data_IF_021282618675
#
_entry.id   IF_021282618675
#
_cell.length_a   1.000
_cell.length_b   1.000
_cell.length_c   1.000
_cell.angle_alpha   90.00
_cell.angle_beta   90.00
_cell.angle_gamma   90.00
#
_symmetry.space_group_name_H-M   'P 1'
#
loop_
_entity.id
_entity.type
_entity.pdbx_description
1 polymer ?
#
# COMPACT_ATOMS: atom_id res chain seq x y z
N UNK A 1 -46.24 12.76 -6.70
CA UNK A 1 -45.77 11.26 -5.41
C UNK A 1 -44.18 11.44 -5.86
N UNK A 2 -43.51 11.62 -4.72
CA UNK A 2 -41.91 11.72 -4.91
C UNK A 2 -41.25 10.22 -4.82
N UNK A 3 -41.10 10.15 -5.88
CA UNK A 3 -40.26 8.54 -5.95
C UNK A 3 -38.78 8.60 -5.24
N UNK A 4 -38.70 8.64 -3.73
CA UNK A 4 -37.38 8.39 -3.63
C UNK A 4 -36.54 6.80 -3.62
N UNK A 5 -36.33 6.59 -4.55
CA UNK A 5 -35.45 5.53 -4.99
C UNK A 5 -33.88 5.49 -5.26
N UNK A 6 -32.71 6.42 -4.44
CA UNK A 6 -31.78 6.30 -5.48
C UNK A 6 -30.72 6.29 -3.98
N UNK A 7 -30.79 5.92 -2.54
CA UNK A 7 -30.25 6.54 -1.57
C UNK A 7 -28.81 5.44 -1.82
N UNK A 8 -29.48 4.14 -1.87
CA UNK A 8 -28.48 2.86 -1.80
C UNK A 8 -27.68 3.02 -2.92
N UNK A 9 -28.11 2.93 -4.78
CA UNK A 9 -27.66 3.08 -5.98
C UNK A 9 -26.65 4.29 -5.66
N UNK A 10 -26.96 5.65 -5.06
CA UNK A 10 -25.66 6.16 -4.90
C UNK A 10 -24.65 6.21 -3.82
N UNK A 11 -25.41 5.66 -2.80
CA UNK A 11 -24.04 4.90 -1.64
C UNK A 11 -23.48 3.96 -2.50
N UNK A 12 -23.91 2.73 -3.28
CA UNK A 12 -23.19 1.77 -3.89
C UNK A 12 -22.16 2.63 -4.85
N UNK A 13 -22.55 3.91 -5.54
CA UNK A 13 -21.91 4.55 -6.77
C UNK A 13 -20.40 5.20 -5.91
N UNK A 14 -20.91 6.12 -4.61
CA UNK A 14 -20.02 6.52 -4.27
C UNK A 14 -18.74 5.60 -3.51
N UNK A 15 -19.41 4.70 -3.30
CA UNK A 15 -18.02 3.18 -2.52
C UNK A 15 -17.31 2.94 -3.74
N UNK A 16 -17.78 2.83 -5.03
CA UNK A 16 -16.91 2.12 -5.77
C UNK A 16 -15.82 2.90 -6.34
N UNK A 17 -16.46 4.23 -6.32
CA UNK A 17 -14.97 5.90 -6.40
C UNK A 17 -13.90 5.33 -5.48
N UNK A 18 -14.28 4.54 -4.58
CA UNK A 18 -13.51 4.92 -2.94
C UNK A 18 -12.40 3.84 -2.83
N UNK A 19 -12.13 2.91 -4.16
CA UNK A 19 -11.14 2.03 -4.25
C UNK A 19 -10.78 1.40 -5.67
N UNK A 20 -10.54 2.27 -6.36
CA UNK A 20 -10.17 1.74 -7.78
C UNK A 20 -8.68 2.08 -7.89
N UNK A 21 -7.75 1.24 -6.52
CA UNK A 21 -6.68 1.12 -6.87
C UNK A 21 -5.84 0.07 -7.92
N UNK A 22 -5.24 0.73 -9.12
CA UNK A 22 -4.55 0.28 -9.90
C UNK A 22 -5.35 -0.82 -10.67
N UNK A 23 -6.46 -0.79 -11.19
CA UNK A 23 -7.54 -1.72 -12.18
C UNK A 23 -7.67 -0.65 -13.80
N UNK A 24 -7.52 -1.17 -14.23
CA UNK A 24 -7.70 -3.10 -14.47
C UNK A 24 -6.42 -3.98 -14.47
N UNK A 25 -5.06 -3.32 -14.99
CA UNK A 25 -3.75 -3.46 -14.41
C UNK A 25 -2.72 -2.55 -13.47
N UNK A 26 -2.55 -3.64 -12.64
CA UNK A 26 -1.55 -3.06 -11.84
C UNK A 26 -0.79 -1.77 -12.29
N UNK A 27 -0.03 -0.74 -11.11
CA UNK A 27 0.77 -0.06 -12.16
C UNK A 27 1.92 -0.81 -11.16
N UNK A 28 3.08 -0.46 -12.73
CA UNK A 28 5.05 -0.83 -12.58
C UNK A 28 5.27 0.41 -11.60
N UNK A 29 6.28 -0.11 -11.02
CA UNK A 29 6.78 0.93 -9.92
C UNK A 29 8.01 1.48 -10.54
N UNK A 30 8.43 1.87 -11.55
CA UNK A 30 9.19 2.26 -12.49
C UNK A 30 9.54 3.82 -11.77
N UNK A 31 8.90 4.43 -11.30
CA UNK A 31 8.48 5.86 -10.65
C UNK A 31 7.91 5.86 -9.56
N UNK A 32 8.12 6.75 -8.88
CA UNK A 32 7.42 7.23 -7.36
C UNK A 32 5.68 7.38 -7.84
N UNK A 33 5.47 6.42 -7.29
CA UNK A 33 3.60 6.31 -6.95
C UNK A 33 3.52 7.54 -6.27
N UNK A 34 2.18 8.66 -6.10
CA UNK A 34 1.28 8.83 -5.26
C UNK A 34 0.15 8.28 -5.49
N UNK A 35 -0.36 7.87 -4.06
CA UNK A 35 -1.89 8.05 -3.98
C UNK A 35 -2.31 8.33 -3.32
N UNK A 36 -3.66 9.05 -3.45
CA UNK A 36 -4.22 9.80 -2.04
C UNK A 36 -5.71 8.35 -1.75
N UNK A 37 -5.61 7.85 -0.43
CA UNK A 37 -6.01 6.76 0.21
C UNK A 37 -7.04 7.33 0.88
N UNK A 38 -8.69 7.01 1.18
CA UNK A 38 -9.47 7.59 2.02
C UNK A 38 -9.26 6.51 3.28
N UNK A 39 -9.58 6.80 4.23
CA UNK A 39 -9.69 6.61 5.83
C UNK A 39 -11.05 6.12 5.95
N UNK A 40 -11.00 4.91 6.41
CA UNK A 40 -12.78 5.12 7.03
C UNK A 40 -13.03 5.08 8.38
N UNK A 41 -12.12 5.51 9.06
CA UNK A 41 -12.22 6.16 10.34
C UNK A 41 -11.22 7.26 10.53
N UNK A 42 -11.50 8.32 11.01
CA UNK A 42 -11.24 9.62 11.93
C UNK A 42 -11.27 10.16 13.04
N UNK A 43 -10.12 10.56 13.70
CA UNK A 43 -10.89 11.27 14.89
C UNK A 43 -10.63 10.03 15.95
N UNK A 44 -9.94 8.78 15.94
CA UNK A 44 -10.30 7.40 16.61
C UNK A 44 -10.03 7.82 18.47
N UNK A 45 -10.55 7.37 19.01
CA UNK A 45 -10.06 7.82 20.39
C UNK A 45 -9.01 7.03 20.82
N UNK A 46 -8.27 6.95 21.75
CA UNK A 46 -6.87 6.52 22.64
C UNK A 46 -7.52 5.00 22.71
N UNK A 47 -8.54 4.80 23.45
CA UNK A 47 -8.82 3.12 23.57
C UNK A 47 -9.16 2.36 21.90
N UNK A 48 -10.15 2.92 21.30
CA UNK A 48 -10.19 2.52 19.88
C UNK A 48 -8.59 2.22 18.97
N UNK A 49 -7.68 2.87 19.58
CA UNK A 49 -6.30 2.71 18.81
C UNK A 49 -5.68 1.64 19.31
N UNK A 50 -5.49 1.31 20.64
CA UNK A 50 -5.58 0.29 21.80
C UNK A 50 -5.70 -1.11 21.14
N UNK A 51 -7.22 -1.16 20.82
CA UNK A 51 -8.27 -1.64 20.65
C UNK A 51 -7.72 -2.24 18.99
N UNK A 52 -7.86 -1.54 18.18
CA UNK A 52 -7.50 -1.96 16.61
C UNK A 52 -5.79 -1.01 16.08
N UNK A 53 -5.15 -1.68 15.56
CA UNK A 53 -4.47 -0.55 14.79
C UNK A 53 -5.38 -0.49 12.91
N UNK A 54 -4.75 0.86 12.79
CA UNK A 54 -4.93 1.18 11.46
C UNK A 54 -3.71 0.60 10.79
N UNK A 55 -3.89 0.00 9.61
CA UNK A 55 -2.78 -0.90 8.71
C UNK A 55 -3.09 -0.34 7.50
N UNK A 56 -2.36 0.43 7.02
CA UNK A 56 -2.01 0.75 5.52
C UNK A 56 -1.49 -0.49 4.88
N UNK A 57 -2.30 -1.11 3.82
CA UNK A 57 -2.12 -2.41 3.10
C UNK A 57 -1.87 -1.83 1.38
N UNK A 58 -0.25 -2.47 1.24
CA UNK A 58 -0.31 -2.13 -0.09
C UNK A 58 -0.34 -3.97 -0.69
N UNK A 59 -1.04 -3.66 -1.60
CA UNK A 59 -1.53 -5.03 -2.09
C UNK A 59 -1.46 -5.79 -3.43
N UNK A 60 -1.35 -7.20 -3.94
CA UNK A 60 -1.05 -7.58 -5.00
C UNK A 60 0.14 -7.06 -5.71
N UNK A 61 1.60 -6.96 -4.71
CA UNK A 61 3.02 -7.01 -5.63
C UNK A 61 3.13 -8.51 -6.07
N UNK A 62 3.75 -8.16 -7.51
CA UNK A 62 3.81 -8.95 -8.53
C UNK A 62 5.02 -8.89 -8.65
N UNK A 63 6.27 -9.57 -8.50
CA UNK A 63 7.76 -9.35 -8.30
C UNK A 63 7.82 -10.59 -9.75
N UNK A 64 8.56 -9.92 -10.59
CA UNK A 64 9.30 -10.96 -11.95
C UNK A 64 10.16 -11.74 -11.03
N UNK A 65 10.43 -12.99 -11.40
CA UNK A 65 11.26 -14.46 -11.10
C UNK A 65 12.20 -13.81 -11.09
N UNK A 66 13.40 -13.95 -10.09
CA UNK A 66 14.66 -13.85 -9.43
C UNK A 66 15.00 -12.27 -9.83
N UNK A 67 14.16 -11.16 -9.53
CA UNK A 67 14.91 -10.10 -9.46
C UNK A 67 14.55 -9.64 -7.96
N UNK A 68 15.91 -8.62 -7.48
CA UNK A 68 16.21 -8.04 -6.42
C UNK A 68 14.97 -7.06 -6.48
N UNK A 69 13.58 -6.57 -5.72
CA UNK A 69 13.25 -5.49 -5.84
C UNK A 69 13.35 -4.69 -4.03
N UNK A 70 13.18 -3.44 -4.23
CA UNK A 70 13.07 -2.63 -2.99
C UNK A 70 12.37 -1.31 -3.44
N UNK A 71 11.07 -1.29 -2.17
CA UNK A 71 9.94 0.09 -2.37
C UNK A 71 10.21 0.74 -0.92
N UNK A 72 10.10 1.80 -0.63
CA UNK A 72 9.94 2.48 0.56
C UNK A 72 8.14 3.03 -0.15
N UNK A 73 7.87 2.80 1.68
CA UNK A 73 6.20 3.67 1.62
C UNK A 73 6.67 5.13 2.54
N UNK A 74 6.62 6.12 2.22
CA UNK A 74 6.04 7.24 2.97
C UNK A 74 4.42 7.22 3.21
N UNK A 75 3.93 8.27 4.08
CA UNK A 75 2.85 8.67 4.42
C UNK A 75 2.70 10.37 4.61
N UNK A 76 2.20 11.18 3.86
CA UNK A 76 2.43 12.74 3.76
C UNK A 76 3.22 13.35 3.48
N UNK A 77 4.12 12.41 2.44
CA UNK A 77 5.30 12.91 2.23
C UNK A 77 5.17 14.28 1.66
N UNK A 78 5.41 15.41 1.71
CA UNK A 78 5.43 16.86 1.21
C UNK A 78 7.03 16.63 -0.08
N UNK A 79 6.46 16.14 -1.54
CA UNK A 79 7.95 16.69 -2.48
C UNK A 79 7.63 18.25 -3.07
N UNK A 80 7.89 19.42 -2.56
CA UNK A 80 8.30 20.46 -3.06
C UNK A 80 9.09 20.46 -4.40
N UNK A 81 8.26 20.38 -5.50
CA UNK A 81 8.64 20.63 -7.19
C UNK A 81 9.50 19.11 -7.66
N UNK A 82 10.30 19.36 -8.43
CA UNK A 82 11.48 18.00 -9.13
C UNK A 82 12.50 17.83 -8.46
N UNK A 83 12.26 17.71 -7.42
CA UNK A 83 13.11 17.37 -6.68
C UNK A 83 13.35 15.76 -6.24
N UNK A 84 14.14 14.96 -7.41
CA UNK A 84 15.00 13.94 -7.18
C UNK A 84 16.18 13.63 -6.28
N UNK A 85 16.09 15.06 -5.75
CA UNK A 85 17.66 15.31 -5.10
C UNK A 85 17.00 14.76 -3.55
N UNK A 86 16.02 15.20 -2.90
CA UNK A 86 15.51 15.01 -1.45
C UNK A 86 16.05 13.54 -1.19
N UNK A 87 17.23 13.33 -0.59
CA UNK A 87 17.14 12.12 0.44
C UNK A 87 16.62 12.01 1.38
N UNK A 88 15.55 10.91 0.79
CA UNK A 88 14.32 9.94 1.39
C UNK A 88 14.96 8.88 1.96
N UNK A 89 15.02 8.57 3.21
CA UNK A 89 15.36 7.79 4.02
C UNK A 89 14.03 7.70 4.96
N UNK A 90 14.78 6.43 5.80
CA UNK A 90 13.86 5.68 7.01
C UNK A 90 13.71 6.70 8.22
N UNK A 91 15.06 7.81 7.92
CA UNK A 91 15.07 8.84 9.16
C UNK A 91 14.09 10.28 8.96
N UNK A 92 13.08 10.16 7.83
CA UNK A 92 11.88 11.28 7.51
C UNK A 92 10.83 10.48 8.19
N UNK A 93 9.90 11.85 9.13
CA UNK A 93 8.70 11.59 9.88
C UNK A 93 7.79 10.55 8.82
N UNK A 94 7.46 10.97 7.72
CA UNK A 94 6.59 10.26 6.93
C UNK A 94 6.89 9.17 6.32
N UNK A 95 8.42 8.32 6.89
CA UNK A 95 8.83 7.31 6.68
C UNK A 95 7.64 5.89 7.46
N UNK A 96 6.87 5.12 6.45
CA UNK A 96 6.39 3.79 7.00
C UNK A 96 6.46 2.36 7.00
N UNK A 97 7.85 2.30 6.20
CA UNK A 97 8.21 0.85 5.74
C UNK A 97 8.92 0.93 4.47
N UNK A 98 9.35 -0.14 4.28
CA UNK A 98 10.20 -1.11 3.19
C UNK A 98 9.64 -2.37 2.85
N UNK A 99 9.50 -2.46 1.75
CA UNK A 99 9.11 -3.83 1.03
C UNK A 99 10.50 -3.90 0.51
N UNK A 100 11.27 -5.35 0.41
CA UNK A 100 12.38 -6.28 0.04
C UNK A 100 11.91 -7.45 -0.36
N UNK A 101 12.47 -7.71 -1.83
CA UNK A 101 12.03 -9.11 -2.09
C UNK A 101 13.60 -9.39 -2.38
N UNK A 102 14.11 -10.87 -2.23
CA UNK A 102 15.46 -11.16 -2.52
C UNK A 102 15.54 -12.07 -3.89
N UNK A 103 15.94 -12.46 -5.18
CA UNK A 103 15.97 -13.26 -5.47
C UNK A 103 15.99 -14.34 -5.14
N UNK A 104 15.48 -15.42 -4.92
CA UNK A 104 15.39 -16.95 -4.21
C UNK A 104 16.00 -17.61 -5.88
N UNK A 105 17.32 -17.37 -5.63
CA UNK A 105 18.25 -18.57 -6.29
C UNK A 105 17.84 -20.32 -5.86
N UNK A 106 16.50 -20.12 -6.23
CA UNK A 106 16.16 -21.86 -5.76
C UNK A 106 16.72 -22.24 -7.61
N UNK A 107 17.50 -23.31 -7.86
CA UNK A 107 18.02 -24.04 -9.32
C UNK A 107 16.84 -25.30 -8.20
N UNK A 108 15.48 -25.29 -8.49
CA UNK A 108 14.55 -26.45 -8.67
C UNK A 108 15.28 -27.50 -10.04
N UNK A 109 16.04 -28.26 -9.04
CA UNK A 109 15.85 -29.59 -9.72
C UNK A 109 14.88 -30.27 -10.33
N UNK A 110 14.56 -30.26 -11.51
CA UNK A 110 13.44 -30.49 -12.03
C UNK A 110 13.47 -31.89 -12.57
N UNK A 111 12.87 -33.22 -11.97
CA UNK A 111 12.33 -33.97 -12.39
C UNK A 111 11.79 -34.15 -13.67
N UNK A 112 12.81 -35.47 -14.91
CA UNK A 112 11.63 -35.41 -16.55
C UNK A 112 10.62 -35.70 -15.50
N UNK A 113 9.33 -34.83 -16.26
CA UNK A 113 8.14 -34.94 -16.07
C UNK A 113 7.19 -34.09 -15.39
N UNK A 114 7.99 -33.13 -14.29
CA UNK A 114 7.26 -32.31 -13.54
C UNK A 114 6.61 -30.95 -14.40
N UNK A 115 5.71 -31.27 -14.80
CA UNK A 115 4.76 -29.70 -15.54
C UNK A 115 5.23 -28.49 -14.09
N UNK A 116 5.90 -27.90 -14.32
CA UNK A 116 6.47 -26.52 -13.29
C UNK A 116 4.96 -25.65 -13.21
N UNK A 117 3.73 -26.28 -12.66
CA UNK A 117 3.11 -24.86 -12.16
C UNK A 117 3.62 -23.75 -11.27
N UNK A 118 4.50 -23.09 -12.14
CA UNK A 118 4.87 -21.59 -11.12
C UNK A 118 3.72 -20.69 -10.68
N UNK A 119 2.87 -20.96 -9.78
CA UNK A 119 2.19 -20.38 -8.58
C UNK A 119 3.02 -18.96 -8.31
N UNK A 120 2.23 -18.22 -9.64
CA UNK A 120 2.78 -16.55 -9.17
C UNK A 120 1.96 -16.04 -8.28
N UNK A 121 2.89 -16.02 -6.93
CA UNK A 121 2.55 -15.74 -5.61
C UNK A 121 2.45 -13.88 -5.51
N UNK A 122 1.13 -13.62 -5.68
CA UNK A 122 1.32 -11.79 -5.23
C UNK A 122 1.73 -11.91 -3.76
N UNK A 123 2.40 -11.06 -3.65
CA UNK A 123 2.02 -11.07 -1.94
C UNK A 123 1.75 -9.50 -1.24
N UNK A 124 1.40 -9.37 -0.45
CA UNK A 124 1.06 -7.71 0.26
C UNK A 124 1.71 -7.82 1.34
N UNK A 125 1.78 -6.26 1.44
CA UNK A 125 3.15 -5.21 2.79
C UNK A 125 1.66 -5.19 3.88
N UNK A 126 1.86 -5.11 5.23
CA UNK A 126 0.90 -4.10 5.69
C UNK A 126 1.84 -3.88 6.78
N UNK A 127 1.38 -2.59 6.92
CA UNK A 127 2.35 -1.47 7.40
C UNK A 127 1.18 -1.00 9.02
N UNK A 128 2.11 -0.78 10.34
CA UNK A 128 1.04 -0.30 11.54
C UNK A 128 1.40 0.99 10.79
N UNK A 129 0.13 2.24 10.48
CA UNK A 129 0.60 3.82 10.65
C UNK A 129 -0.62 4.53 11.78
N UNK A 130 -1.27 3.94 12.56
CA UNK A 130 -1.87 4.50 14.12
C UNK A 130 -1.01 5.50 14.42
N UNK A 131 0.50 5.38 14.76
CA UNK A 131 1.25 6.05 15.62
C UNK A 131 2.12 6.99 14.82
N UNK A 132 2.43 6.81 13.32
CA UNK A 132 2.65 7.60 12.46
C UNK A 132 1.80 8.81 12.47
N UNK A 133 0.23 8.36 12.02
CA UNK A 133 -0.32 9.58 11.70
C UNK A 133 -0.78 10.31 13.20
N UNK A 134 -0.88 10.20 13.98
CA UNK A 134 -0.28 10.77 15.36
C UNK A 134 0.76 12.09 15.72
N UNK A 135 1.82 11.12 15.21
CA UNK A 135 3.11 12.04 14.96
C UNK A 135 2.83 13.31 13.53
N UNK A 136 2.64 12.87 12.97
CA UNK A 136 2.22 13.64 11.79
C UNK A 136 0.85 14.94 11.68
N UNK A 137 0.20 14.58 12.94
CA UNK A 137 -0.63 15.05 13.23
C UNK A 137 -2.48 14.77 12.21
N UNK A 138 -1.96 14.23 11.59
CA UNK A 138 -3.11 13.62 10.59
C UNK A 138 -4.21 12.76 11.09
N UNK A 139 -4.28 12.79 12.09
CA UNK A 139 -5.56 11.81 12.98
C UNK A 139 -7.22 12.51 12.25
N UNK A 140 -7.05 13.76 12.32
CA UNK A 140 -8.27 14.67 11.95
C UNK A 140 -8.95 14.35 10.03
N UNK A 141 -7.20 13.95 9.74
CA UNK A 141 -7.80 13.80 8.05
C UNK A 141 -8.32 12.73 7.09
N UNK A 142 -9.27 13.40 6.50
CA UNK A 142 -10.58 12.18 6.06
C UNK A 142 -9.22 11.23 4.64
N UNK A 143 -8.28 11.75 4.52
CA UNK A 143 -7.42 10.82 3.33
C UNK A 143 -5.86 10.98 3.41
N UNK A 144 -5.38 10.13 3.64
CA UNK A 144 -3.75 10.66 3.56
C UNK A 144 -3.01 10.28 1.92
N UNK A 145 -2.33 10.94 1.88
CA UNK A 145 -1.17 10.77 0.41
C UNK A 145 0.00 9.59 0.84
N UNK A 146 -0.43 8.41 0.50
CA UNK A 146 1.00 7.85 0.17
C UNK A 146 2.02 7.21 -0.83
N UNK A 147 3.17 7.26 -0.70
CA UNK A 147 4.29 7.51 -1.48
C UNK A 147 5.16 6.14 -1.52
N UNK A 148 5.06 5.49 -2.60
CA UNK A 148 5.49 4.02 -3.33
C UNK A 148 6.72 5.14 -4.06
N UNK A 149 8.19 4.63 -3.41
CA UNK A 149 9.18 5.11 -3.88
C UNK A 149 10.51 3.78 -4.41
N UNK A 150 10.31 3.53 -4.99
CA UNK A 150 11.32 2.31 -6.03
C UNK A 150 12.73 2.38 -5.82
N UNK A 151 13.38 1.80 -4.71
CA UNK A 151 14.50 1.75 -4.40
C UNK A 151 15.25 0.96 -5.77
N UNK A 152 16.64 1.47 -6.10
CA UNK A 152 17.22 0.15 -6.45
C UNK A 152 17.13 0.09 -8.32
N UNK A 153 17.19 0.67 -9.29
CA UNK A 153 16.71 0.57 -10.70
C UNK A 153 15.49 -0.60 -10.81
N UNK A 154 15.23 -1.40 -10.00
CA UNK A 154 14.43 -2.37 -9.51
C UNK A 154 12.86 -2.50 -9.65
N UNK A 155 12.54 -1.49 -9.71
CA UNK A 155 10.80 -0.91 -10.10
C UNK A 155 10.13 -1.21 -10.88
N UNK A 156 10.70 -1.36 -12.12
CA UNK A 156 10.23 -2.08 -13.52
C UNK A 156 9.97 -3.64 -13.52
N UNK A 157 10.48 -4.28 -12.46
CA UNK A 157 10.31 -5.69 -12.23
C UNK A 157 8.88 -6.03 -11.32
N UNK A 158 8.47 -4.99 -11.03
CA UNK A 158 7.22 -4.77 -9.54
C UNK A 158 6.47 -4.55 -10.32
N UNK A 159 4.94 -4.96 -9.98
CA UNK A 159 3.53 -4.27 -10.05
C UNK A 159 2.81 -4.34 -9.12
N UNK A 160 2.46 -3.46 -8.91
CA UNK A 160 1.39 -3.18 -7.13
C UNK A 160 -0.34 -3.08 -7.81
N UNK A 161 -1.00 -4.09 -7.52
CA UNK A 161 -2.84 -3.95 -7.54
C UNK A 161 -3.19 -2.51 -6.82
N UNK A 162 -2.56 -2.09 -5.67
CA UNK A 162 -3.04 -0.58 -4.68
C UNK A 162 -2.69 -0.91 -3.80
N UNK A 163 -3.10 0.25 -2.90
CA UNK A 163 -3.23 0.73 -1.61
C UNK A 163 -4.15 0.68 -1.05
N UNK A 164 -4.72 0.45 0.32
CA UNK A 164 -5.84 0.68 1.11
C UNK A 164 -5.46 0.38 2.63
N UNK A 165 -6.72 1.00 3.47
CA UNK A 165 -6.36 1.10 4.73
C UNK A 165 -7.17 0.22 5.51
N UNK A 166 -6.69 -1.29 6.40
CA UNK A 166 -7.76 -1.91 6.86
C UNK A 166 -7.48 -1.81 8.46
N UNK A 167 -8.46 -2.48 9.41
CA UNK A 167 -8.27 -2.34 10.64
C UNK A 167 -7.90 -3.70 10.80
N UNK A 168 -6.57 -4.00 12.19
CA UNK A 168 -6.67 -5.23 12.77
C UNK A 168 -6.22 -5.40 14.24
N UNK A 169 -7.49 -6.35 14.76
CA UNK A 169 -7.35 -6.17 16.09
C UNK A 169 -5.92 -6.35 16.89
N UNK A 170 -5.59 -5.20 17.46
CA UNK A 170 -4.37 -5.57 18.60
C UNK A 170 -4.58 -6.97 19.70
N UNK A 171 -3.42 -7.67 19.54
CA UNK A 171 -3.94 -9.02 20.93
C UNK A 171 -3.59 -8.45 21.58
N UNK A 172 -3.95 -7.87 23.02
CA UNK A 172 -4.03 -7.89 23.97
C UNK A 172 -3.25 -8.71 24.35
N UNK A 173 -1.65 -8.73 25.32
CA UNK A 173 -1.16 -9.87 26.02
C UNK A 173 -1.63 -9.70 26.96
#
# INVERSE_FOLDING_TARGET
MKNYSTTADQVLHLVAEKSSCFKPKGRILDSNVKVRVYRPRKSRSKKEKEEEEEVLVVYGIDVKKDMYVKFDVYVNLVLDGNDSDIKLGPESREFAGTYVDLAHGVTKIANEGDTMIKTKRKTNLKLGISELLGDLKADEEDSILVTLVPRTGSGANTTVDGVRIDYMPRYTQ
#
